data_IF_250558208578
#
_entry.id   IF_250558208578
#
_cell.length_a   1.000
_cell.length_b   1.000
_cell.length_c   1.000
_cell.angle_alpha   90.00
_cell.angle_beta   90.00
_cell.angle_gamma   90.00
#
_symmetry.space_group_name_H-M   'P 1'
#
loop_
_entity.id
_entity.type
_entity.pdbx_description
1 polymer ?
#
# COMPACT_ATOMS: atom_id res chain seq x y z
N UNK A 1 4.33 -18.83 10.99
CA UNK A 1 3.64 -17.31 11.48
C UNK A 1 2.66 -17.10 10.16
N UNK A 2 1.78 -16.39 10.75
CA UNK A 2 0.35 -16.10 9.65
C UNK A 2 0.39 -14.13 9.71
N UNK A 3 0.00 -13.93 8.09
CA UNK A 3 0.19 -12.39 7.76
C UNK A 3 -0.64 -12.18 7.37
N UNK A 4 -1.27 -10.88 7.52
CA UNK A 4 -2.49 -10.35 7.48
C UNK A 4 -2.24 -9.38 6.33
N UNK A 5 -2.51 -9.75 4.74
CA UNK A 5 -2.39 -8.46 4.07
C UNK A 5 -3.89 -7.64 4.09
N UNK A 6 -3.60 -6.30 4.69
CA UNK A 6 -4.15 -5.26 4.94
C UNK A 6 -4.30 -4.25 3.65
N UNK A 7 -5.80 -4.07 2.93
CA UNK A 7 -6.10 -3.76 1.93
C UNK A 7 -6.94 -1.86 1.92
N UNK A 8 -6.74 -0.66 2.04
CA UNK A 8 -8.02 0.03 1.50
C UNK A 8 -8.30 0.34 0.14
N UNK A 9 -9.83 0.61 0.08
CA UNK A 9 -9.62 0.53 -1.36
C UNK A 9 -10.96 1.86 -1.45
N UNK A 10 -11.18 2.23 -2.53
CA UNK A 10 -11.62 3.51 -2.41
C UNK A 10 -13.18 2.95 -3.54
N UNK A 11 -12.52 3.37 -5.16
CA UNK A 11 -13.39 2.97 -6.59
C UNK A 11 -12.39 2.24 -7.51
N UNK A 12 -11.00 1.65 -7.23
CA UNK A 12 -9.95 1.17 -7.39
C UNK A 12 -10.53 -0.70 -8.18
N UNK A 13 -11.73 -0.75 -8.70
CA UNK A 13 -11.88 -2.29 -8.76
C UNK A 13 -11.01 -2.68 -9.66
N UNK A 14 -10.49 -2.77 -11.19
CA UNK A 14 -9.53 -3.08 -11.76
C UNK A 14 -8.11 -3.15 -11.06
N UNK A 15 -7.84 -2.48 -10.23
CA UNK A 15 -6.29 -2.87 -9.33
C UNK A 15 -6.44 -3.59 -8.44
N UNK A 16 -8.20 -3.46 -7.72
CA UNK A 16 -8.24 -4.39 -6.50
C UNK A 16 -8.12 -5.81 -7.25
N UNK A 17 -8.70 -6.26 -8.05
CA UNK A 17 -8.85 -7.83 -9.17
C UNK A 17 -7.58 -8.01 -9.06
N UNK A 18 -7.05 -6.99 -9.79
CA UNK A 18 -5.04 -7.39 -10.34
C UNK A 18 -4.54 -7.99 -8.66
N UNK A 19 -4.86 -7.16 -7.53
CA UNK A 19 -4.31 -7.87 -6.58
C UNK A 19 -4.62 -8.45 -5.65
N UNK A 20 -6.15 -8.76 -5.97
CA UNK A 20 -6.67 -9.88 -4.97
C UNK A 20 -6.30 -11.17 -5.96
N UNK A 21 -5.93 -11.29 -7.51
CA UNK A 21 -5.70 -12.35 -8.11
C UNK A 21 -4.09 -12.59 -7.49
N UNK A 22 -3.19 -11.75 -7.42
CA UNK A 22 -2.04 -11.72 -7.16
C UNK A 22 -2.28 -12.56 -5.62
N UNK A 23 -2.27 -12.03 -4.59
CA UNK A 23 -2.45 -12.19 -2.93
C UNK A 23 -2.66 -13.90 -3.16
N UNK A 24 -3.94 -14.29 -3.91
CA UNK A 24 -5.03 -15.27 -3.70
C UNK A 24 -4.09 -16.84 -4.06
N UNK A 25 -3.28 -16.20 -5.58
CA UNK A 25 -2.43 -17.48 -5.84
C UNK A 25 -1.02 -17.73 -5.14
N UNK A 26 -0.70 -16.19 -4.32
CA UNK A 26 0.58 -17.02 -3.80
C UNK A 26 0.86 -16.35 -2.43
N UNK A 27 -0.25 -16.38 -1.68
CA UNK A 27 0.04 -16.66 0.01
C UNK A 27 -0.83 -17.91 0.49
N UNK A 28 0.08 -18.13 1.63
CA UNK A 28 -0.55 -18.97 2.30
C UNK A 28 -1.66 -19.20 2.99
N UNK A 29 -2.06 -20.63 3.00
CA UNK A 29 -3.50 -20.94 3.72
C UNK A 29 -3.82 -20.51 5.20
N UNK A 30 -3.03 -19.98 5.92
CA UNK A 30 -3.25 -19.57 7.13
C UNK A 30 -3.43 -18.05 7.12
N UNK A 31 -2.81 -17.69 6.06
CA UNK A 31 -2.66 -16.10 5.64
C UNK A 31 -3.83 -15.54 5.34
N UNK A 32 -4.59 -14.37 6.07
CA UNK A 32 -5.95 -13.91 5.69
C UNK A 32 -5.80 -12.51 4.91
N UNK A 33 -6.77 -12.28 4.16
CA UNK A 33 -7.11 -10.67 3.59
C UNK A 33 -7.90 -9.95 4.25
N UNK A 34 -7.61 -8.80 4.36
CA UNK A 34 -8.85 -7.78 5.10
C UNK A 34 -8.96 -6.95 4.16
N UNK A 35 -10.33 -6.41 3.76
CA UNK A 35 -10.31 -5.00 2.91
C UNK A 35 -11.38 -3.92 3.50
N UNK A 36 -10.68 -2.74 4.26
CA UNK A 36 -11.71 -1.82 4.13
C UNK A 36 -11.99 -0.68 2.91
N UNK A 37 -13.12 -0.98 2.66
CA UNK A 37 -14.22 -0.47 1.27
C UNK A 37 -14.35 0.97 2.19
N UNK A 38 -13.97 2.23 1.56
CA UNK A 38 -14.18 3.25 1.61
C UNK A 38 -15.65 4.03 0.15
N UNK A 39 -16.85 3.81 1.56
CA UNK A 39 -17.66 3.93 0.50
C UNK A 39 -18.84 2.77 -0.24
N UNK A 40 -19.58 2.45 -1.04
CA UNK A 40 -20.06 1.63 -1.55
C UNK A 40 -20.05 1.34 -2.91
N UNK A 41 -18.74 1.37 -3.35
CA UNK A 41 -18.37 1.09 -4.78
C UNK A 41 -19.18 -0.12 -5.31
N UNK A 42 -20.27 -0.50 -6.03
CA UNK A 42 -20.45 -1.37 -7.09
C UNK A 42 -19.51 -2.61 -7.59
N UNK A 43 -18.63 -1.91 -8.25
CA UNK A 43 -17.73 -2.51 -8.97
C UNK A 43 -16.52 -3.12 -7.74
N UNK A 44 -16.09 -2.69 -7.24
CA UNK A 44 -15.10 -3.07 -6.14
C UNK A 44 -16.09 -4.13 -5.18
N UNK A 45 -17.38 -3.98 -4.45
CA UNK A 45 -17.76 -4.83 -3.77
C UNK A 45 -18.03 -6.48 -4.84
N UNK A 46 -18.35 -5.93 -6.18
CA UNK A 46 -18.77 -7.16 -7.10
C UNK A 46 -16.98 -8.03 -6.95
N UNK A 47 -15.94 -7.78 -6.85
CA UNK A 47 -14.81 -7.52 -7.18
C UNK A 47 -14.33 -8.51 -6.02
N UNK A 48 -14.71 -7.81 -4.81
CA UNK A 48 -14.68 -8.66 -3.50
C UNK A 48 -15.13 -10.06 -3.24
N UNK A 49 -16.28 -10.11 -3.83
CA UNK A 49 -17.40 -11.27 -4.07
C UNK A 49 -16.93 -12.25 -4.84
N UNK A 50 -16.05 -11.85 -5.89
CA UNK A 50 -15.50 -13.41 -7.00
C UNK A 50 -14.44 -14.11 -6.31
N UNK A 51 -14.10 -13.65 -4.93
CA UNK A 51 -12.77 -14.22 -4.14
C UNK A 51 -13.79 -14.95 -2.80
N UNK A 52 -12.96 -15.99 -2.79
CA UNK A 52 -13.42 -16.83 -1.24
C UNK A 52 -12.76 -16.04 0.10
N UNK A 53 -11.60 -15.89 0.22
CA UNK A 53 -10.51 -15.28 1.17
C UNK A 53 -10.77 -14.33 1.57
N UNK A 54 -11.01 -13.05 1.17
CA UNK A 54 -10.97 -11.61 1.98
C UNK A 54 -12.54 -11.61 2.44
N UNK A 55 -11.93 -10.83 3.81
CA UNK A 55 -13.03 -10.45 4.73
C UNK A 55 -12.85 -8.51 4.51
N UNK A 56 -13.86 -8.17 4.13
CA UNK A 56 -14.32 -6.90 4.12
C UNK A 56 -15.02 -6.61 4.81
N UNK A 57 -15.02 -4.86 5.22
CA UNK A 57 -16.28 -4.13 5.83
C UNK A 57 -15.97 -2.56 5.13
N UNK A 58 -16.77 -1.70 5.48
CA UNK A 58 -17.04 -0.03 4.88
C UNK A 58 -16.62 0.40 6.37
N UNK A 59 -16.30 1.45 5.35
CA UNK A 59 -15.63 2.51 6.49
C UNK A 59 -15.43 3.55 5.86
N UNK A 60 -15.95 5.00 6.36
CA UNK A 60 -15.64 6.07 5.21
C UNK A 60 -14.44 6.34 5.64
N UNK A 61 -13.63 7.20 4.56
CA UNK A 61 -12.20 7.78 4.83
C UNK A 61 -12.30 8.65 6.01
N UNK A 62 -13.55 10.06 5.70
CA UNK A 62 -13.54 11.01 6.76
C UNK A 62 -12.39 11.60 6.99
N UNK A 63 -11.38 11.83 6.02
CA UNK A 63 -10.38 12.89 5.74
C UNK A 63 -9.02 12.26 6.72
N UNK A 64 -9.20 10.89 7.12
CA UNK A 64 -8.07 10.70 7.89
C UNK A 64 -7.64 8.97 7.49
N UNK A 65 -6.63 8.90 6.91
CA UNK A 65 -5.89 8.19 5.80
C UNK A 65 -5.23 6.65 6.92
N UNK A 66 -5.27 7.81 8.18
CA UNK A 66 -4.33 6.75 9.54
C UNK A 66 -5.16 6.07 10.07
N UNK A 67 -6.49 6.72 10.49
CA UNK A 67 -7.42 5.97 10.85
C UNK A 67 -7.91 5.33 9.92
N UNK A 68 -8.03 5.26 8.91
CA UNK A 68 -8.94 4.34 7.69
C UNK A 68 -7.78 3.00 8.02
N UNK A 69 -6.15 3.06 7.70
CA UNK A 69 -5.40 2.31 7.48
C UNK A 69 -5.07 1.43 9.06
N UNK A 70 -5.50 2.10 10.07
CA UNK A 70 -5.82 1.45 11.77
C UNK A 70 -6.79 0.34 11.73
N UNK A 71 -7.91 0.87 11.38
CA UNK A 71 -9.31 0.10 11.15
C UNK A 71 -9.16 -1.45 10.54
N UNK A 72 -7.75 -1.28 9.17
CA UNK A 72 -7.77 -2.62 9.06
C UNK A 72 -6.58 -3.53 9.97
N UNK A 73 -5.85 -2.75 10.55
CA UNK A 73 -4.94 -3.04 11.69
C UNK A 73 -5.74 -3.80 12.81
N UNK A 74 -6.98 -3.12 13.66
CA UNK A 74 -7.91 -4.10 14.23
C UNK A 74 -8.81 -5.15 14.07
N UNK A 75 -8.79 -5.44 12.88
CA UNK A 75 -9.55 -6.49 12.14
C UNK A 75 -8.05 -7.13 11.69
N UNK A 76 -6.99 -7.35 11.93
CA UNK A 76 -6.02 -8.39 11.81
C UNK A 76 -5.86 -9.28 12.74
N UNK A 77 -5.42 -10.30 12.56
CA UNK A 77 -4.88 -11.28 13.43
C UNK A 77 -3.83 -12.37 12.97
N UNK A 78 -2.93 -11.66 12.16
CA UNK A 78 -1.77 -12.05 11.60
C UNK A 78 -1.07 -11.16 12.75
N UNK A 79 0.39 -12.32 12.90
CA UNK A 79 1.94 -12.28 13.16
C UNK A 79 2.50 -11.04 12.93
N UNK A 80 2.34 -10.53 11.38
CA UNK A 80 2.80 -9.46 10.76
C UNK A 80 1.61 -8.86 9.99
N UNK A 81 1.50 -7.63 9.89
CA UNK A 81 0.85 -7.17 8.60
C UNK A 81 1.57 -6.30 7.73
N UNK A 82 1.01 -7.06 6.46
CA UNK A 82 1.53 -6.15 5.27
C UNK A 82 0.26 -5.33 4.62
N UNK A 83 0.29 -4.23 4.81
CA UNK A 83 -1.04 -2.92 3.90
C UNK A 83 0.01 -2.68 2.57
N UNK A 84 -1.16 -2.85 1.81
CA UNK A 84 -1.05 -2.30 0.61
C UNK A 84 -2.12 -1.62 0.27
N UNK A 85 -1.92 -0.90 -0.63
CA UNK A 85 -3.24 0.28 -1.18
C UNK A 85 -3.78 -0.46 -2.41
N UNK A 86 -4.85 -0.34 -2.99
CA UNK A 86 -5.64 -1.05 -3.84
C UNK A 86 -5.13 -0.78 -5.15
N UNK A 87 -4.42 0.23 -5.49
CA UNK A 87 -3.64 0.18 -6.59
C UNK A 87 -2.50 0.26 -6.45
N UNK A 88 -1.46 -0.87 -5.68
CA UNK A 88 -0.48 -1.16 -5.69
C UNK A 88 -0.69 -2.92 -5.69
N UNK A 89 0.67 -3.14 -6.21
CA UNK A 89 0.69 -4.97 -5.80
C UNK A 89 2.17 -5.24 -5.60
N UNK A 90 2.82 -6.71 -4.96
CA UNK A 90 3.51 -6.84 -4.36
C UNK A 90 3.91 -7.80 -6.07
N UNK A 91 5.57 -7.76 -6.37
CA UNK A 91 6.06 -8.65 -6.56
C UNK A 91 5.64 -10.21 -6.11
N UNK A 92 5.64 -11.37 -6.76
CA UNK A 92 5.21 -12.84 -6.32
C UNK A 92 6.55 -13.09 -5.54
N UNK A 93 7.60 -13.12 -5.78
CA UNK A 93 8.92 -13.25 -5.48
C UNK A 93 8.98 -12.90 -3.79
N UNK A 94 8.36 -11.60 -3.75
CA UNK A 94 8.23 -10.63 -2.67
C UNK A 94 7.38 -11.76 -1.29
N UNK A 95 6.32 -11.65 -2.32
CA UNK A 95 5.15 -12.71 -1.37
C UNK A 95 5.89 -13.61 -0.81
N UNK A 96 6.57 -14.69 -1.99
CA UNK A 96 6.88 -16.00 -1.49
C UNK A 96 8.41 -16.25 -0.52
N UNK A 97 8.94 -15.21 -0.91
CA UNK A 97 10.07 -14.73 -0.30
C UNK A 97 9.81 -14.40 1.75
N UNK A 98 9.01 -13.33 1.59
CA UNK A 98 7.91 -12.61 2.92
C UNK A 98 8.02 -13.61 4.33
N UNK A 99 8.13 -14.78 4.27
CA UNK A 99 8.16 -14.99 5.59
C UNK A 99 9.36 -15.52 6.34
N UNK A 100 10.12 -15.93 5.23
CA UNK A 100 11.44 -16.28 5.24
C UNK A 100 12.64 -14.46 5.71
N UNK A 101 12.04 -13.93 5.16
CA UNK A 101 12.43 -12.49 5.17
C UNK A 101 12.33 -11.92 6.44
N UNK A 102 11.36 -12.47 7.30
CA UNK A 102 10.72 -12.15 8.44
C UNK A 102 11.46 -12.44 9.54
N UNK A 103 11.40 -14.00 9.23
CA UNK A 103 11.80 -14.88 9.87
C UNK A 103 13.83 -13.94 10.42
N UNK A 104 13.99 -14.09 9.30
CA UNK A 104 15.77 -13.85 9.22
C UNK A 104 15.51 -12.25 9.87
N UNK A 105 15.42 -11.63 9.51
CA UNK A 105 15.05 -10.00 10.13
C UNK A 105 14.94 -9.67 11.17
N UNK A 106 13.91 -10.49 11.92
CA UNK A 106 12.93 -10.42 13.45
C UNK A 106 12.80 -8.91 13.85
N UNK A 107 12.49 -8.45 12.76
CA UNK A 107 12.41 -6.50 13.05
C UNK A 107 10.69 -6.05 13.27
N UNK A 108 10.31 -5.04 13.93
CA UNK A 108 8.90 -4.28 13.66
C UNK A 108 8.65 -3.85 12.43
N UNK A 109 9.07 -3.42 11.67
CA UNK A 109 8.91 -2.83 10.50
C UNK A 109 9.86 -2.87 8.95
N UNK A 110 9.51 -3.66 8.41
CA UNK A 110 9.87 -3.42 6.50
C UNK A 110 9.66 -2.56 6.16
N UNK A 111 10.93 -1.43 5.51
CA UNK A 111 10.77 -1.21 4.12
C UNK A 111 10.82 -1.15 3.13
N UNK A 112 9.59 -1.32 2.02
CA UNK A 112 9.29 -2.44 0.77
C UNK A 112 9.76 -1.35 0.14
N UNK A 113 10.83 -1.93 -1.09
CA UNK A 113 10.68 -0.45 -2.41
C UNK A 113 9.54 -0.57 -3.23
N UNK A 114 9.26 0.49 -3.62
CA UNK A 114 8.43 0.88 -4.81
C UNK A 114 8.52 1.35 -6.12
N UNK A 115 8.49 0.24 -7.19
CA UNK A 115 8.30 0.67 -8.51
C UNK A 115 7.11 1.56 -8.71
N UNK A 116 7.16 2.87 -8.88
CA UNK A 116 6.29 3.86 -9.84
C UNK A 116 6.55 4.29 -11.33
N UNK A 117 5.60 3.53 -11.95
CA UNK A 117 5.47 4.07 -13.11
C UNK A 117 4.11 4.83 -13.68
N UNK A 118 4.33 6.13 -14.80
CA UNK A 118 3.39 6.77 -14.90
C UNK A 118 3.37 6.72 -16.29
N UNK A 119 2.08 6.67 -16.70
CA UNK A 119 2.10 6.17 -18.40
C UNK A 119 1.82 7.65 -18.80
N UNK A 120 2.12 8.07 -19.97
CA UNK A 120 1.36 9.46 -20.67
C UNK A 120 2.19 10.59 -19.86
N UNK A 121 2.86 10.54 -18.83
CA UNK A 121 3.78 11.98 -18.31
C UNK A 121 4.95 12.42 -19.92
N UNK A 122 5.39 13.79 -19.50
CA UNK A 122 5.85 14.03 -20.70
C UNK A 122 7.55 14.25 -19.82
N UNK A 123 8.53 15.13 -20.49
CA UNK A 123 9.49 15.68 -20.16
C UNK A 123 9.13 16.76 -19.40
N UNK A 124 8.16 17.81 -19.84
CA UNK A 124 7.68 18.88 -18.95
C UNK A 124 7.18 18.93 -17.25
N UNK A 125 6.70 17.33 -17.31
CA UNK A 125 5.90 16.92 -16.29
C UNK A 125 6.93 16.32 -15.50
N UNK A 126 7.94 15.70 -15.60
CA UNK A 126 9.14 15.53 -14.95
C UNK A 126 9.64 16.86 -14.72
N UNK A 127 10.08 17.81 -14.98
CA UNK A 127 10.45 18.87 -14.46
C UNK A 127 9.34 19.47 -13.57
N UNK A 128 8.08 20.01 -13.32
CA UNK A 128 6.89 20.25 -13.18
C UNK A 128 6.64 19.71 -12.05
N UNK A 129 6.95 18.13 -11.40
CA UNK A 129 6.64 17.68 -10.06
C UNK A 129 8.39 16.87 -9.53
N UNK A 130 9.43 17.21 -10.37
CA UNK A 130 11.18 17.29 -10.12
C UNK A 130 10.91 15.69 -9.58
N UNK A 131 10.85 14.76 -10.43
CA UNK A 131 10.74 13.50 -10.44
C UNK A 131 12.32 13.50 -11.33
N UNK A 132 12.62 11.89 -10.49
CA UNK A 132 13.91 11.37 -11.18
C UNK A 132 13.52 9.91 -11.33
N UNK A 133 13.61 9.89 -12.91
CA UNK A 133 13.18 8.91 -14.01
C UNK A 133 14.15 8.08 -14.15
N UNK A 134 14.50 6.70 -13.81
CA UNK A 134 15.32 5.63 -14.19
C UNK A 134 15.59 5.48 -15.76
N UNK A 135 15.95 4.49 -16.48
CA UNK A 135 16.38 4.19 -17.45
C UNK A 135 15.59 3.39 -18.23
N UNK A 136 14.58 2.69 -17.01
CA UNK A 136 13.55 1.55 -17.21
C UNK A 136 12.22 2.49 -16.87
N UNK A 137 12.13 3.60 -16.98
CA UNK A 137 11.04 4.44 -16.69
C UNK A 137 10.55 4.68 -15.40
N UNK A 138 11.16 4.56 -14.06
CA UNK A 138 10.65 4.57 -12.85
C UNK A 138 10.66 5.71 -12.47
N UNK A 139 9.49 5.90 -11.76
CA UNK A 139 9.67 7.58 -11.24
C UNK A 139 10.15 7.37 -9.91
N UNK A 140 11.31 8.34 -9.15
CA UNK A 140 11.95 7.67 -8.18
C UNK A 140 11.75 7.21 -7.27
N UNK A 141 12.54 5.60 -7.92
CA UNK A 141 12.99 4.85 -7.50
C UNK A 141 14.08 4.24 -6.56
N UNK A 142 14.46 3.94 -5.34
CA UNK A 142 13.41 3.05 -4.76
C UNK A 142 12.71 4.35 -4.11
N UNK A 143 10.90 4.19 -4.18
CA UNK A 143 10.29 5.01 -3.22
C UNK A 143 9.97 3.71 -2.01
N UNK A 144 10.86 3.91 -1.03
CA UNK A 144 10.08 3.09 0.46
C UNK A 144 9.07 3.49 0.74
N UNK A 145 8.77 2.62 0.77
CA UNK A 145 7.23 2.26 1.57
C UNK A 145 7.23 1.49 3.25
N UNK A 146 6.95 1.95 4.42
CA UNK A 146 6.35 1.20 5.56
C UNK A 146 5.51 0.57 5.19
N UNK A 147 5.63 -0.81 5.18
CA UNK A 147 4.30 -1.55 4.42
C UNK A 147 4.42 -3.24 5.26
N UNK A 148 5.32 -3.38 5.74
CA UNK A 148 5.09 -4.66 6.60
C UNK A 148 5.79 -4.15 8.31
N UNK A 149 5.00 -4.59 8.99
CA UNK A 149 5.31 -4.32 10.69
C UNK A 149 4.51 -5.51 11.47
N UNK A 150 5.47 -5.55 12.61
CA UNK A 150 4.15 -6.88 13.82
C UNK A 150 3.19 -6.26 14.03
N UNK A 151 2.08 -6.91 13.87
CA UNK A 151 0.83 -6.78 14.44
C UNK A 151 0.99 -6.65 16.00
N UNK A 152 1.39 -5.30 16.53
CA UNK A 152 1.06 -4.78 18.44
C UNK A 152 0.44 -3.88 18.16
N UNK A 153 -0.21 -3.35 19.48
CA UNK A 153 -1.08 -2.52 19.87
C UNK A 153 -0.63 -1.30 19.77
N UNK A 154 0.85 -1.16 20.04
CA UNK A 154 1.46 0.15 20.01
C UNK A 154 2.25 0.76 18.80
N UNK A 155 1.93 -0.11 17.51
CA UNK A 155 2.17 0.06 16.50
C UNK A 155 0.95 0.49 15.74
N UNK A 156 0.88 1.82 14.87
CA UNK A 156 -0.35 2.68 14.75
C UNK A 156 0.04 3.42 13.60
N UNK A 157 -0.56 3.50 12.54
CA UNK A 157 -0.46 4.87 11.37
C UNK A 157 -1.01 6.06 11.89
N UNK A 158 -0.27 6.88 11.84
CA UNK A 158 -0.68 8.70 12.46
C UNK A 158 -0.40 9.76 11.08
N UNK A 159 -1.21 10.59 11.57
CA UNK A 159 -1.18 11.64 10.57
C UNK A 159 -2.31 11.59 9.74
N UNK A 160 -3.77 12.93 9.24
CA UNK A 160 -4.71 12.22 8.14
C UNK A 160 -4.56 12.50 6.98
N UNK A 161 -3.37 12.53 6.51
CA UNK A 161 -2.30 12.86 5.48
C UNK A 161 -0.86 12.46 5.11
N UNK A 162 0.10 11.93 4.09
CA UNK A 162 1.24 11.32 4.42
C UNK A 162 1.40 10.88 5.59
N UNK A 163 0.90 9.83 6.04
CA UNK A 163 0.65 8.88 7.44
C UNK A 163 2.07 7.95 7.44
N UNK A 164 2.14 8.43 8.38
CA UNK A 164 3.73 7.14 8.90
C UNK A 164 3.66 6.34 10.38
N UNK A 165 4.34 4.74 10.00
CA UNK A 165 3.69 4.27 11.38
C UNK A 165 4.81 4.48 12.56
N UNK A 166 4.44 4.54 13.75
CA UNK A 166 4.78 4.71 14.64
C UNK A 166 4.91 3.69 15.96
N UNK A 167 5.52 3.65 16.86
CA UNK A 167 5.70 2.50 17.65
C UNK A 167 6.57 1.29 17.27
N UNK A 168 7.28 1.42 16.11
CA UNK A 168 8.62 0.44 15.71
C UNK A 168 10.01 0.71 16.28
N UNK A 169 10.30 -0.12 17.25
CA UNK A 169 11.91 -0.08 17.54
C UNK A 169 12.69 -0.27 16.91
N UNK A 170 12.35 -1.51 15.76
CA UNK A 170 13.43 -2.15 15.00
C UNK A 170 12.44 -1.90 13.37
N UNK A 171 13.76 -1.97 12.72
CA UNK A 171 13.37 -1.83 11.17
C UNK A 171 14.45 -2.14 10.12
N UNK A 172 14.03 -2.55 8.91
CA UNK A 172 14.71 -3.00 8.04
C UNK A 172 14.41 -2.69 6.84
N UNK A 173 15.31 -2.60 5.81
CA UNK A 173 14.70 -1.96 4.27
C UNK A 173 15.11 -3.22 3.73
N UNK A 174 14.35 -4.04 2.64
CA UNK A 174 14.72 -4.45 1.65
C UNK A 174 15.85 -4.24 0.51
N UNK A 175 16.39 -4.78 0.04
CA UNK A 175 17.47 -4.45 -1.28
C UNK A 175 16.58 -3.93 -2.49
N UNK A 176 16.86 -2.85 -3.38
CA UNK A 176 16.24 -1.89 -3.93
C UNK A 176 16.06 -2.93 -5.63
N UNK A 177 15.60 -4.07 -5.14
CA UNK A 177 15.52 -5.03 -6.30
C UNK A 177 14.05 -5.09 -6.95
N UNK A 178 13.44 -5.52 -8.05
CA UNK A 178 12.51 -5.20 -8.73
C UNK A 178 11.84 -6.31 -8.06
N UNK A 179 12.33 -7.42 -7.81
CA UNK A 179 11.44 -8.96 -7.36
C UNK A 179 11.21 -8.31 -5.69
N UNK A 180 12.00 -7.72 -5.11
CA UNK A 180 11.22 -7.62 -3.70
C UNK A 180 10.32 -5.81 -3.72
N UNK A 181 10.13 -5.64 -4.92
CA UNK A 181 9.15 -4.50 -4.84
C UNK A 181 7.67 -5.01 -4.64
N UNK A 182 6.93 -3.24 -4.82
CA UNK A 182 5.93 -3.58 -4.89
C UNK A 182 5.63 -2.30 -6.42
N UNK A 183 4.76 -3.02 -6.82
CA UNK A 183 4.55 -1.71 -7.95
C UNK A 183 3.16 -1.03 -8.10
N UNK A 184 3.26 0.06 -8.40
CA UNK A 184 2.46 1.39 -8.51
C UNK A 184 2.20 1.96 -9.49
N UNK A 185 1.56 1.22 -10.71
CA UNK A 185 1.41 1.75 -12.04
C UNK A 185 0.00 2.84 -12.30
N UNK A 186 0.44 4.19 -12.67
CA UNK A 186 -0.45 5.17 -12.60
C UNK A 186 -0.36 5.72 -14.01
N UNK A 187 -1.51 6.63 -14.46
CA UNK A 187 -1.27 7.27 -15.50
C UNK A 187 -1.27 8.85 -15.10
N UNK A 188 -0.88 9.58 -15.99
CA UNK A 188 -0.89 11.04 -16.09
C UNK A 188 -2.14 11.70 -15.32
N UNK A 189 -3.14 11.30 -15.88
CA UNK A 189 -4.40 11.80 -15.57
C UNK A 189 -4.90 11.23 -13.99
N UNK A 190 -4.26 10.27 -13.64
CA UNK A 190 -4.74 9.64 -12.14
C UNK A 190 -3.87 10.48 -11.14
N UNK A 191 -2.47 10.64 -11.32
CA UNK A 191 -1.75 11.41 -10.77
C UNK A 191 -2.09 13.09 -10.51
N UNK A 192 -2.48 13.51 -11.54
CA UNK A 192 -3.31 15.06 -11.94
C UNK A 192 -4.39 15.01 -10.67
N UNK A 193 -5.23 14.25 -10.76
CA UNK A 193 -6.52 14.17 -10.09
C UNK A 193 -5.94 13.85 -8.52
N UNK A 194 -4.91 12.41 -8.11
CA UNK A 194 -5.07 13.03 -7.28
C UNK A 194 -4.15 14.21 -6.38
N UNK A 195 -3.02 14.51 -7.38
CA UNK A 195 -2.77 16.30 -6.51
C UNK A 195 -3.70 16.76 -6.20
N UNK A 196 -4.96 17.19 -7.28
CA UNK A 196 -5.90 18.52 -7.01
C UNK A 196 -6.99 17.66 -5.67
N UNK A 197 -7.29 16.25 -5.36
CA UNK A 197 -7.98 15.97 -4.95
C UNK A 197 -6.93 16.32 -3.06
N UNK A 198 -5.66 16.47 -3.20
CA UNK A 198 -5.27 16.57 -1.86
C UNK A 198 -5.34 18.19 -1.63
N UNK A 199 -5.15 19.04 -2.90
CA UNK A 199 -5.11 20.38 -2.58
C UNK A 199 -6.50 20.78 -1.93
N UNK A 200 -7.51 20.30 -2.60
CA UNK A 200 -9.13 21.01 -2.58
C UNK A 200 -9.27 20.01 -0.75
N UNK A 201 -8.71 19.32 -0.34
CA UNK A 201 -9.24 18.11 0.76
C UNK A 201 -8.10 18.58 1.98
N UNK A 202 -6.87 19.09 1.77
CA UNK A 202 -6.03 19.28 2.95
C UNK A 202 -5.34 20.42 2.93
N UNK A 203 -5.40 20.81 4.26
CA UNK A 203 -4.45 22.29 4.77
C UNK A 203 -2.95 22.12 3.79
N UNK A 204 -2.41 23.44 3.49
CA UNK A 204 -0.83 23.04 3.08
C UNK A 204 0.07 22.70 4.30
N UNK A 205 -0.25 22.84 5.52
CA UNK A 205 0.70 21.95 6.41
C UNK A 205 0.75 20.67 6.14
N UNK A 206 -0.17 20.06 5.93
CA UNK A 206 -0.29 18.92 5.73
C UNK A 206 -0.05 18.11 4.21
N UNK A 207 0.56 19.27 3.20
CA UNK A 207 0.88 18.83 1.68
C UNK A 207 2.59 18.43 1.67
N UNK A 208 2.71 19.47 2.93
CA UNK A 208 4.56 19.01 2.79
C UNK A 208 4.90 17.82 3.65
N UNK A 209 5.29 17.15 2.60
CA UNK A 209 6.12 16.06 2.89
C UNK A 209 6.98 16.55 4.11
N UNK A 210 6.82 16.08 5.20
CA UNK A 210 8.04 16.13 6.53
C UNK A 210 8.77 15.23 6.49
N UNK A 211 9.81 15.05 6.12
CA UNK A 211 10.68 13.68 6.03
C UNK A 211 11.31 13.60 7.69
#
# INVERSE_FOLDING_TARGET
>A
MKISYGITVHNESDELDRLLNILTLNIEEQDEIIICVDGNDKGVINVINDYEKPIHYNRKLEGNFADHKNSVIEKSSGDYIFHIDADEYPNKILLQQLKQILEINDVDLIWVPRVNTVDGFTQEDVQRWGWRVTENGWVNYPDYQARVFRNRNDIRWTRPLHEHIVGCKTYSHLPPQEELSLYHPKTKEKQEQQNKFYMDNFSQDLLVRRG
#
